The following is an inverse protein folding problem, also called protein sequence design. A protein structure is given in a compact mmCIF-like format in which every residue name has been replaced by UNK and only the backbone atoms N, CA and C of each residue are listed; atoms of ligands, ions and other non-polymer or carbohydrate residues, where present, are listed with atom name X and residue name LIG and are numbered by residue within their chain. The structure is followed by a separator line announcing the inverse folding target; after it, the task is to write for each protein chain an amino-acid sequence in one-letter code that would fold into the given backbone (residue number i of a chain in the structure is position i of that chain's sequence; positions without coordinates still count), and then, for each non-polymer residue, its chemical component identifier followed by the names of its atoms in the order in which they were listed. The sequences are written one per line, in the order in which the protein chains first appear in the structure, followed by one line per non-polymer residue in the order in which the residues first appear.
data_IF_192385411134
#
_entry.id   IF_192385411134
#
_cell.length_a   1.000
_cell.length_b   1.000
_cell.length_c   1.000
_cell.angle_alpha   90.00
_cell.angle_beta   90.00
_cell.angle_gamma   90.00
#
_symmetry.space_group_name_H-M   'P 1'
#
loop_
_entity.id
_entity.type
_entity.pdbx_description
1 polymer ?
#
# COMPACT_ATOMS: atom_id res chain seq x y z
N UNK A 1 -19.36 -7.81 23.92
CA UNK A 1 -19.13 -7.34 23.09
C UNK A 1 -19.11 -7.47 21.88
N UNK A 2 -19.79 -6.89 20.83
CA UNK A 2 -20.00 -7.30 19.61
C UNK A 2 -18.55 -7.69 18.77
N UNK A 3 -18.57 -8.51 18.05
CA UNK A 3 -17.23 -9.03 17.76
C UNK A 3 -17.11 -7.60 16.08
N UNK A 4 -16.48 -7.43 15.81
CA UNK A 4 -16.34 -6.08 14.95
C UNK A 4 -16.17 -6.68 13.72
N UNK A 5 -16.62 -6.90 12.67
CA UNK A 5 -16.40 -7.72 11.52
C UNK A 5 -15.06 -7.18 10.90
N UNK A 6 -14.33 -8.04 10.25
CA UNK A 6 -13.08 -7.63 9.96
C UNK A 6 -12.64 -8.42 8.27
N UNK A 7 -11.98 -7.13 7.66
CA UNK A 7 -11.67 -7.90 6.13
C UNK A 7 -10.12 -8.65 6.49
N UNK A 8 -10.18 -9.54 5.92
CA UNK A 8 -8.70 -10.57 5.95
C UNK A 8 -8.40 -11.19 5.07
N UNK A 9 -6.79 -10.93 4.83
CA UNK A 9 -6.06 -11.60 3.18
C UNK A 9 -4.67 -12.19 3.78
N UNK A 10 -4.85 -13.31 3.45
CA UNK A 10 -3.57 -14.07 3.36
C UNK A 10 -2.75 -12.97 2.19
N UNK A 11 -1.55 -12.87 2.60
CA UNK A 11 -0.34 -11.88 1.32
C UNK A 11 1.21 -12.58 1.41
N UNK A 12 1.30 -13.07 0.09
CA UNK A 12 2.50 -13.78 0.41
C UNK A 12 3.70 -11.95 -0.16
N UNK A 13 4.73 -11.75 0.60
CA UNK A 13 5.45 -10.33 0.94
C UNK A 13 6.82 -11.21 1.08
N UNK A 14 7.80 -10.23 0.29
CA UNK A 14 9.03 -10.51 0.65
C UNK A 14 9.63 -9.37 1.23
N UNK A 15 10.33 -9.98 2.31
CA UNK A 15 11.12 -9.31 3.41
C UNK A 15 12.52 -9.23 3.18
N UNK A 16 12.90 -7.94 2.65
CA UNK A 16 14.03 -7.73 2.12
C UNK A 16 15.11 -7.14 3.50
N UNK A 17 16.58 -7.73 3.90
CA UNK A 17 17.11 -6.69 4.45
C UNK A 17 18.56 -6.06 3.08
N UNK A 18 18.26 -4.80 3.47
CA UNK A 18 18.75 -4.01 2.51
C UNK A 18 20.19 -3.37 3.25
N UNK A 19 20.75 -3.46 2.42
CA UNK A 19 22.65 -2.60 2.77
C UNK A 19 22.66 -1.08 2.10
N UNK A 20 22.14 -0.14 2.74
CA UNK A 20 22.01 1.49 3.00
C UNK A 20 22.77 2.27 2.97
N UNK A 21 23.47 3.08 2.16
CA UNK A 21 24.40 4.62 2.27
C UNK A 21 24.09 5.51 3.07
N UNK A 22 24.33 6.21 4.15
CA UNK A 22 24.37 7.77 3.76
C UNK A 22 25.15 8.74 3.41
N UNK A 23 24.63 9.82 1.89
CA UNK A 23 25.94 10.09 1.73
C UNK A 23 26.17 11.19 2.29
N UNK A 24 25.73 11.89 3.27
CA UNK A 24 26.12 12.98 3.98
C UNK A 24 26.71 12.52 5.26
N UNK A 25 26.76 11.59 6.20
CA UNK A 25 27.48 10.97 6.99
C UNK A 25 28.60 9.79 6.73
N UNK A 26 28.31 9.86 5.71
CA UNK A 26 28.85 8.31 5.11
C UNK A 26 28.41 7.26 5.57
N UNK A 27 27.54 7.12 6.51
CA UNK A 27 27.72 5.32 7.40
C UNK A 27 26.69 4.60 6.62
N UNK A 28 27.35 3.15 6.66
CA UNK A 28 26.72 1.90 6.10
C UNK A 28 25.75 2.03 6.85
N UNK A 29 24.41 1.41 6.70
CA UNK A 29 23.49 0.72 7.76
C UNK A 29 22.56 -0.79 6.82
N UNK A 30 21.94 -0.88 7.61
CA UNK A 30 20.92 -2.15 7.18
C UNK A 30 19.74 -1.85 7.43
N UNK A 31 18.49 -2.18 6.39
CA UNK A 31 17.06 -1.94 6.47
C UNK A 31 16.58 -2.71 6.43
N UNK A 32 15.54 -3.40 6.76
CA UNK A 32 14.75 -4.27 6.51
C UNK A 32 13.11 -3.77 6.28
N UNK A 33 12.89 -4.32 4.88
CA UNK A 33 11.51 -3.89 4.16
C UNK A 33 10.79 -4.70 3.45
N UNK A 34 9.51 -4.67 4.45
CA UNK A 34 8.33 -5.44 3.32
C UNK A 34 7.53 -4.92 1.84
N UNK A 35 8.36 -5.72 0.78
CA UNK A 35 7.91 -5.49 -0.33
C UNK A 35 6.61 -6.24 -0.61
N UNK A 36 5.51 -5.55 -1.03
CA UNK A 36 4.25 -6.62 -1.35
C UNK A 36 4.54 -7.34 -2.65
N UNK A 37 3.80 -8.49 -2.64
CA UNK A 37 3.79 -9.40 -3.58
C UNK A 37 5.72 -10.16 -3.38
N UNK A 38 5.89 -11.49 -4.42
CA UNK A 38 7.04 -12.26 -4.58
C UNK A 38 7.66 -11.44 -5.18
N UNK A 39 8.98 -11.80 -5.76
CA UNK A 39 10.09 -11.72 -6.50
C UNK A 39 10.87 -12.64 -6.81
N UNK A 40 10.90 -13.11 -7.68
CA UNK A 40 12.33 -14.50 -8.46
C UNK A 40 13.42 -13.83 -8.66
N UNK A 41 13.79 -13.01 -8.94
CA UNK A 41 15.11 -12.39 -9.23
C UNK A 41 15.30 -11.04 -8.35
N UNK A 42 16.58 -11.11 -7.90
CA UNK A 42 17.50 -10.52 -7.29
C UNK A 42 17.42 -8.82 -7.96
N UNK A 43 17.46 -8.92 -8.94
CA UNK A 43 17.64 -7.23 -9.67
C UNK A 43 15.94 -6.75 -9.46
N UNK A 44 15.07 -7.21 -9.09
CA UNK A 44 13.61 -6.74 -9.58
C UNK A 44 14.01 -6.45 -7.81
N UNK A 45 14.12 -6.95 -6.88
CA UNK A 45 13.88 -7.05 -5.50
C UNK A 45 14.61 -5.75 -5.34
N UNK A 46 15.79 -5.19 -5.97
CA UNK A 46 16.91 -4.64 -5.36
C UNK A 46 16.11 -3.37 -6.17
N UNK A 47 15.52 -3.13 -7.40
CA UNK A 47 14.71 -2.19 -8.03
C UNK A 47 13.44 -1.66 -7.07
N UNK A 48 12.94 -2.41 -6.68
CA UNK A 48 11.50 -2.48 -6.25
C UNK A 48 12.00 -1.82 -4.49
N UNK A 49 12.91 -2.61 -4.19
CA UNK A 49 13.80 -2.07 -2.65
C UNK A 49 14.03 -0.01 -2.73
N UNK A 50 14.74 -0.48 -3.83
CA UNK A 50 15.18 1.15 -4.18
C UNK A 50 13.93 2.47 -4.66
N UNK A 51 12.57 1.45 -5.00
CA UNK A 51 11.61 2.97 -5.32
C UNK A 51 11.01 3.04 -3.98
N UNK A 52 11.65 2.05 -3.02
CA UNK A 52 11.03 2.62 -1.62
C UNK A 52 11.51 3.19 -0.35
N UNK A 53 13.21 3.13 -0.37
CA UNK A 53 14.30 3.36 0.35
C UNK A 53 14.69 4.54 -0.15
N UNK A 54 15.11 4.86 -1.60
CA UNK A 54 16.04 5.78 -2.01
C UNK A 54 15.69 7.15 -1.70
N UNK A 55 16.55 7.76 -1.00
CA UNK A 55 16.38 9.10 -1.02
C UNK A 55 17.46 9.98 -2.00
N UNK A 56 17.40 11.27 -1.82
CA UNK A 56 18.55 11.99 -1.86
C UNK A 56 19.88 11.89 -1.37
N UNK A 57 19.47 11.27 0.12
CA UNK A 57 20.81 11.37 0.94
C UNK A 57 21.26 9.98 1.47
N UNK A 58 19.93 8.86 1.17
CA UNK A 58 19.86 7.93 1.62
C UNK A 58 20.07 6.50 0.38
N UNK A 59 20.95 5.93 0.24
CA UNK A 59 21.08 5.14 -1.58
C UNK A 59 20.97 3.59 -0.77
N UNK A 60 20.33 2.81 -1.07
CA UNK A 60 20.29 1.35 -1.71
C UNK A 60 21.64 0.95 -2.62
N UNK A 61 22.64 0.13 -1.21
CA UNK A 61 23.26 -0.40 -2.04
C UNK A 61 23.29 -1.77 -2.90
N UNK A 62 23.12 -2.52 -1.68
CA UNK A 62 23.29 -4.15 -2.21
C UNK A 62 21.99 -4.53 -1.33
N UNK A 63 21.54 -6.00 -1.47
CA UNK A 63 20.48 -6.27 -0.63
C UNK A 63 21.03 -7.64 -0.39
N UNK A 64 21.18 -7.65 1.51
CA UNK A 64 21.91 -9.14 2.08
C UNK A 64 21.26 -10.54 2.24
N UNK A 65 19.81 -9.93 2.41
CA UNK A 65 18.92 -10.99 2.65
C UNK A 65 17.63 -10.70 1.86
N UNK A 66 16.56 -11.89 1.14
CA UNK A 66 15.58 -11.80 0.91
C UNK A 66 14.69 -12.84 1.59
N UNK A 67 13.79 -13.09 1.78
CA UNK A 67 13.39 -14.04 2.25
C UNK A 67 11.53 -14.15 2.51
N UNK A 68 10.56 -14.79 1.78
CA UNK A 68 9.25 -14.80 1.17
C UNK A 68 8.55 -15.54 2.68
N UNK A 69 7.66 -14.48 3.19
CA UNK A 69 7.20 -14.47 4.04
C UNK A 69 5.11 -14.70 3.80
N UNK A 70 5.01 -15.53 3.75
CA UNK A 70 3.36 -15.99 4.18
C UNK A 70 2.78 -14.86 5.39
N UNK A 71 1.94 -13.97 5.53
CA UNK A 71 0.93 -13.18 6.60
C UNK A 71 -0.25 -12.86 6.24
N UNK A 72 -0.92 -13.10 7.22
CA UNK A 72 -2.57 -13.23 7.51
C UNK A 72 -2.22 -11.43 8.03
N UNK A 73 -3.26 -10.76 7.28
CA UNK A 73 -3.41 -9.28 6.98
C UNK A 73 -4.86 -9.10 7.69
N UNK A 74 -5.34 -8.12 8.70
CA UNK A 74 -6.72 -7.96 8.70
C UNK A 74 -6.49 -6.68 9.44
N UNK A 75 -8.16 -5.99 8.46
CA UNK A 75 -8.16 -4.62 8.77
C UNK A 75 -9.70 -4.81 9.45
N UNK A 76 -10.51 -3.44 9.75
CA UNK A 76 -11.73 -3.27 10.15
C UNK A 76 -12.30 -3.23 9.13
N UNK A 77 -13.92 -3.52 8.41
CA UNK A 77 -14.68 -3.36 7.38
C UNK A 77 -14.78 -1.76 7.05
N UNK A 78 -14.78 -1.16 8.29
CA UNK A 78 -15.21 0.59 8.02
C UNK A 78 -14.07 0.90 6.99
N UNK A 79 -12.66 0.74 7.60
CA UNK A 79 -11.78 0.96 7.33
C UNK A 79 -11.02 0.70 5.82
N UNK A 80 -11.18 -0.42 5.58
CA UNK A 80 -11.29 -0.90 4.11
C UNK A 80 -12.20 -0.65 3.36
N UNK A 81 -13.38 0.14 3.59
CA UNK A 81 -14.78 0.90 2.61
C UNK A 81 -14.07 2.18 2.62
N UNK A 82 -13.04 2.71 4.00
CA UNK A 82 -12.99 4.37 3.27
C UNK A 82 -11.96 4.52 2.41
N UNK A 83 -10.62 2.78 2.64
CA UNK A 83 -9.42 3.11 2.36
C UNK A 83 -9.40 2.60 0.76
N UNK A 84 -10.40 2.11 0.34
CA UNK A 84 -10.20 1.23 -0.51
C UNK A 84 -11.20 1.90 -2.13
N UNK A 85 -10.77 1.77 -3.22
CA UNK A 85 -11.28 2.19 -4.57
C UNK A 85 -12.16 1.10 -4.92
N UNK A 86 -13.61 1.35 -5.43
CA UNK A 86 -14.90 0.72 -5.37
C UNK A 86 -14.20 0.10 -7.12
N UNK A 87 -14.00 -1.80 -7.37
CA UNK A 87 -14.47 -2.41 -8.66
C UNK A 87 -15.26 -2.49 -9.17
N UNK A 88 -15.34 -2.53 -10.82
CA UNK A 88 -16.59 -3.33 -11.03
C UNK A 88 -16.32 -4.93 -11.15
N UNK A 89 -17.39 -5.73 -11.13
CA UNK A 89 -17.10 -7.26 -10.38
C UNK A 89 -16.68 -7.72 -11.81
N UNK A 90 -16.74 -7.55 -12.81
CA UNK A 90 -16.61 -8.23 -14.00
C UNK A 90 -15.13 -7.93 -14.43
N UNK A 91 -14.44 -6.63 -14.42
CA UNK A 91 -13.71 -6.04 -15.75
C UNK A 91 -12.76 -5.78 -14.46
N UNK A 92 -12.81 -5.75 -12.71
CA UNK A 92 -11.89 -6.23 -12.14
C UNK A 92 -10.94 -4.05 -12.51
N UNK A 93 -11.78 -3.71 -13.06
CA UNK A 93 -11.41 -1.92 -12.91
C UNK A 93 -12.12 -1.19 -12.49
N UNK A 94 -11.53 0.00 -11.55
CA UNK A 94 -11.94 1.02 -10.94
C UNK A 94 -13.05 1.46 -11.52
N UNK A 95 -14.12 2.05 -10.87
CA UNK A 95 -15.21 2.39 -11.10
C UNK A 95 -15.00 4.02 -10.92
N UNK A 96 -15.34 4.98 -11.59
CA UNK A 96 -14.76 6.25 -11.27
C UNK A 96 -16.27 6.46 -11.16
N UNK A 97 -16.38 7.28 -9.80
CA UNK A 97 -17.51 7.78 -9.07
C UNK A 97 -17.61 9.11 -9.28
N UNK A 98 -18.85 9.49 -9.87
CA UNK A 98 -19.11 10.67 -9.87
C UNK A 98 -19.48 11.27 -9.13
N UNK A 99 -19.30 12.10 -8.39
CA UNK A 99 -19.84 13.03 -7.15
C UNK A 99 -20.88 13.34 -7.34
N UNK A 100 -22.13 13.22 -7.01
CA UNK A 100 -23.33 13.13 -6.60
C UNK A 100 -23.81 13.99 -5.40
N UNK A 101 -22.76 15.34 -5.21
CA UNK A 101 -23.08 16.58 -4.46
C UNK A 101 -22.89 17.85 -4.68
N UNK A 102 -24.25 18.32 -6.19
CA UNK A 102 -24.78 19.16 -6.23
C UNK A 102 -25.88 19.01 -6.98
N UNK A 103 -27.00 18.55 -6.46
CA UNK A 103 -28.04 19.79 -5.51
C UNK A 103 -28.89 19.61 -5.07
N UNK A 104 -29.06 20.02 -3.43
CA UNK A 104 -30.38 20.14 -2.77
C UNK A 104 -30.43 21.55 -2.49
N UNK A 105 -31.51 22.08 -3.38
CA UNK A 105 -32.02 23.36 -3.40
C UNK A 105 -32.96 22.94 -2.35
N UNK A 106 -32.57 23.51 -1.49
CA UNK A 106 -33.76 24.20 -0.37
C UNK A 106 -34.30 25.35 -0.51
N UNK A 107 -35.85 25.56 -1.73
CA UNK A 107 -36.37 26.77 -1.36
C UNK A 107 -37.21 26.64 -3.00
N UNK A 108 -38.81 27.25 -2.65
CA UNK A 108 -39.66 27.84 -1.61
C UNK A 108 -40.78 27.16 -2.03
N UNK A 109 -41.66 26.45 -1.07
CA UNK A 109 -43.17 26.86 -1.32
C UNK A 109 -43.64 28.30 -1.31
N UNK A 110 -44.71 28.05 -2.38
CA UNK A 110 -45.69 29.67 -2.19
C UNK A 110 -46.79 28.89 -3.63
N UNK A 111 -47.89 27.90 -3.62
CA UNK A 111 -48.77 28.36 -3.43
C UNK A 111 -49.64 29.66 -3.54
N UNK A 112 -50.51 29.06 -5.17
CA UNK A 112 -51.42 29.69 -5.71
C UNK A 112 -52.06 28.95 -6.19
#
# INVERSE_FOLDING_TARGET
MARKRMVTRTILTTKVNALCMDTVTCEACNKDVVLPRTFKDNDKVLKATKSVLDTPTFKVVDIVDVSTVETLYGMDEQKFINESVILDPETRKQVEVVDATADYDEGTTDAE
#
